data_IF_554167967904
#
_entry.id   IF_554167967904
#
_cell.length_a   1.000
_cell.length_b   1.000
_cell.length_c   1.000
_cell.angle_alpha   90.00
_cell.angle_beta   90.00
_cell.angle_gamma   90.00
#
_symmetry.space_group_name_H-M   'P 1'
#
loop_
_entity.id
_entity.type
_entity.pdbx_description
1 polymer ?
#
# COMPACT_ATOMS: atom_id res chain seq x y z
N UNK A 1 -14.33 23.64 -20.61
CA UNK A 1 -13.67 22.34 -20.42
C UNK A 1 -13.00 21.83 -18.88
N UNK A 2 -13.48 20.97 -18.43
CA UNK A 2 -12.74 20.51 -17.71
C UNK A 2 -11.43 19.17 -17.85
N UNK A 3 -10.04 19.91 -17.83
CA UNK A 3 -9.45 18.74 -17.91
C UNK A 3 -9.09 18.06 -16.46
N UNK A 4 -7.98 17.27 -16.67
CA UNK A 4 -8.24 15.92 -15.76
C UNK A 4 -6.84 15.66 -15.92
N UNK A 5 -5.88 15.91 -14.63
CA UNK A 5 -4.55 15.16 -14.19
C UNK A 5 -4.28 14.65 -12.85
N UNK A 6 -4.65 13.58 -12.40
CA UNK A 6 -5.23 12.93 -11.29
C UNK A 6 -3.10 12.38 -11.13
N UNK A 7 -3.19 12.91 -9.24
CA UNK A 7 -1.92 12.34 -9.02
C UNK A 7 -2.59 12.31 -7.26
N UNK A 8 -2.29 11.80 -6.33
CA UNK A 8 -2.10 11.68 -4.96
C UNK A 8 -1.99 9.91 -4.56
N UNK A 9 -2.17 9.69 -2.96
CA UNK A 9 -1.78 8.92 -2.62
C UNK A 9 -3.35 7.99 -3.16
N UNK A 10 -2.76 6.22 -2.92
CA UNK A 10 -3.69 4.95 -3.21
C UNK A 10 -3.24 4.29 -1.68
N UNK A 11 -4.45 4.26 -1.20
CA UNK A 11 -4.67 3.26 0.18
C UNK A 11 -5.46 2.29 0.05
N UNK A 12 -5.14 0.86 0.36
CA UNK A 12 -5.80 -0.06 0.82
C UNK A 12 -6.29 -0.19 2.12
N UNK A 13 -7.56 -0.96 2.35
CA UNK A 13 -7.66 -1.60 3.73
C UNK A 13 -8.43 -2.85 3.44
N UNK A 14 -8.20 -3.39 5.10
CA UNK A 14 -9.36 -4.65 5.21
C UNK A 14 -10.55 -3.97 5.53
N UNK A 15 -11.48 -5.08 5.51
CA UNK A 15 -12.64 -4.56 5.24
C UNK A 15 -13.40 -5.26 6.69
N UNK A 16 -14.16 -4.79 7.43
CA UNK A 16 -14.93 -5.55 8.48
C UNK A 16 -16.03 -6.32 8.55
N UNK A 17 -17.25 -6.97 8.78
CA UNK A 17 -18.08 -7.72 8.13
C UNK A 17 -19.50 -6.79 7.73
N UNK A 18 -19.65 -5.65 8.38
CA UNK A 18 -20.64 -4.63 7.16
C UNK A 18 -19.61 -3.95 5.95
N UNK A 19 -18.62 -4.54 6.00
CA UNK A 19 -17.51 -3.87 4.42
C UNK A 19 -17.23 -2.54 4.88
N UNK A 20 -16.84 -2.40 5.67
CA UNK A 20 -16.14 -0.51 5.95
C UNK A 20 -14.79 -1.13 6.30
N UNK A 21 -13.87 -0.04 5.42
CA UNK A 21 -12.75 -0.08 6.00
C UNK A 21 -12.44 0.02 7.34
N UNK A 22 -11.55 -1.27 7.89
CA UNK A 22 -10.96 -0.88 8.68
C UNK A 22 -9.55 0.05 8.91
N UNK A 23 -8.86 -0.25 8.45
CA UNK A 23 -6.97 0.47 8.83
C UNK A 23 -6.98 0.97 7.41
N UNK A 24 -6.50 1.95 6.65
CA UNK A 24 -5.78 2.11 5.71
C UNK A 24 -4.36 2.02 5.73
N UNK A 25 -3.88 1.13 4.64
CA UNK A 25 -2.46 1.26 4.35
C UNK A 25 -1.54 1.31 3.20
N UNK A 26 -0.85 2.83 3.34
CA UNK A 26 -0.73 3.27 1.74
C UNK A 26 0.58 2.39 1.29
N UNK A 27 -0.15 2.33 -0.50
CA UNK A 27 1.00 1.45 -1.07
C UNK A 27 1.93 2.50 -1.49
N UNK A 28 2.55 3.36 -1.14
CA UNK A 28 3.44 3.74 -1.31
C UNK A 28 3.55 4.39 -2.71
N UNK A 29 4.58 4.99 -3.44
CA UNK A 29 4.37 5.48 -4.50
C UNK A 29 3.49 5.02 -6.07
N UNK A 30 2.88 5.16 -6.34
CA UNK A 30 1.70 5.04 -7.11
C UNK A 30 2.19 5.33 -8.48
N UNK A 31 2.59 5.21 -9.56
CA UNK A 31 2.77 5.65 -10.68
C UNK A 31 1.50 5.46 -11.67
N UNK A 32 0.47 4.70 -11.72
CA UNK A 32 -0.45 4.61 -12.46
C UNK A 32 -1.31 3.67 -11.24
N UNK A 33 -2.70 4.29 -11.36
CA UNK A 33 -3.63 3.61 -10.74
C UNK A 33 -5.30 3.33 -11.60
N UNK A 34 -5.67 2.75 -12.23
CA UNK A 34 -6.94 2.81 -13.35
C UNK A 34 -7.75 1.76 -12.65
N UNK A 35 -9.15 2.08 -13.06
CA UNK A 35 -10.64 1.42 -12.59
C UNK A 35 -11.26 1.04 -14.53
N UNK A 36 -10.98 0.14 -14.75
CA UNK A 36 -12.08 -0.36 -15.97
C UNK A 36 -13.06 -0.75 -15.69
N UNK A 37 -14.01 -0.24 -16.65
CA UNK A 37 -15.38 -0.95 -16.24
C UNK A 37 -15.32 -1.06 -18.06
N UNK A 38 -16.62 -2.65 -17.90
CA UNK A 38 -17.35 -3.11 -18.89
C UNK A 38 -18.59 -3.79 -18.79
N UNK A 39 -19.03 -3.92 -19.87
CA UNK A 39 -20.56 -4.37 -19.78
C UNK A 39 -20.72 -5.44 -20.99
N UNK A 40 -20.72 -6.49 -20.99
CA UNK A 40 -21.27 -7.35 -21.68
C UNK A 40 -22.66 -7.34 -22.28
N UNK A 41 -23.18 -7.45 -23.71
CA UNK A 41 -23.96 -7.14 -24.07
C UNK A 41 -25.09 -8.52 -24.79
N UNK A 42 -26.36 -8.95 -24.74
CA UNK A 42 -26.78 -9.49 -25.94
C UNK A 42 -27.53 -9.00 -26.67
N UNK A 43 -26.99 -9.10 -27.92
CA UNK A 43 -28.47 -8.40 -28.97
C UNK A 43 -29.09 -9.40 -29.86
N UNK A 44 -30.20 -8.94 -29.72
CA UNK A 44 -31.47 -9.08 -30.58
C UNK A 44 -30.97 -8.70 -32.19
N UNK A 45 -31.01 -10.20 -32.93
CA UNK A 45 -31.59 -9.19 -34.77
C UNK A 45 -33.02 -9.87 -34.62
N UNK A 46 -33.85 -8.80 -35.78
CA UNK A 46 -34.99 -8.53 -36.53
C UNK A 46 -35.00 -9.66 -37.63
N UNK A 47 -36.05 -10.57 -37.95
CA UNK A 47 -35.86 -11.23 -39.19
C UNK A 47 -36.92 -10.99 -39.77
N UNK A 48 -37.81 -10.21 -40.08
CA UNK A 48 -38.93 -9.99 -40.53
C UNK A 48 -39.10 -8.97 -41.73
N UNK A 49 -37.60 -8.32 -41.48
CA UNK A 49 -37.81 -7.11 -43.35
C UNK A 49 -36.54 -7.73 -44.13
N UNK A 50 -36.01 -8.76 -43.34
CA UNK A 50 -35.00 -9.24 -44.41
C UNK A 50 -33.29 -8.92 -44.06
N UNK A 51 -33.05 -7.55 -43.61
CA UNK A 51 -32.19 -7.15 -43.51
C UNK A 51 -31.32 -7.44 -42.06
N UNK A 52 -32.08 -8.18 -41.54
CA UNK A 52 -31.39 -8.58 -40.03
C UNK A 52 -30.69 -7.67 -38.82
N UNK A 53 -31.40 -6.37 -38.98
CA UNK A 53 -30.89 -5.46 -37.94
C UNK A 53 -31.30 -5.48 -36.90
N UNK A 54 -29.83 -5.11 -36.07
CA UNK A 54 -30.31 -5.06 -34.38
C UNK A 54 -31.57 -4.16 -33.96
N UNK A 55 -32.58 -4.95 -33.13
CA UNK A 55 -33.91 -4.29 -32.67
C UNK A 55 -33.97 -4.25 -31.36
N UNK A 56 -33.07 -5.31 -30.68
CA UNK A 56 -32.81 -5.46 -29.04
C UNK A 56 -31.18 -5.47 -28.38
N UNK A 57 -30.93 -4.83 -27.34
CA UNK A 57 -29.92 -5.12 -26.85
C UNK A 57 -29.65 -5.06 -25.18
N UNK A 58 -29.44 -6.04 -24.54
CA UNK A 58 -29.48 -6.41 -22.99
C UNK A 58 -28.30 -6.49 -22.68
N UNK A 59 -28.11 -5.88 -21.44
CA UNK A 59 -27.00 -5.91 -21.21
C UNK A 59 -26.69 -7.10 -19.85
N UNK A 60 -25.69 -8.15 -19.79
CA UNK A 60 -26.15 -9.66 -19.57
C UNK A 60 -24.91 -9.22 -18.52
N UNK A 61 -23.58 -8.64 -18.37
CA UNK A 61 -23.03 -8.53 -16.82
C UNK A 61 -22.35 -7.01 -16.94
N UNK A 62 -22.34 -6.77 -15.66
CA UNK A 62 -21.47 -5.06 -15.55
C UNK A 62 -19.99 -6.04 -14.63
N UNK A 63 -18.81 -5.40 -15.45
CA UNK A 63 -17.52 -6.08 -14.54
C UNK A 63 -16.94 -4.83 -14.60
N UNK A 64 -15.82 -4.75 -13.19
CA UNK A 64 -15.09 -3.97 -13.33
C UNK A 64 -13.63 -4.24 -12.61
N UNK A 65 -12.71 -3.53 -13.47
CA UNK A 65 -11.18 -3.96 -13.23
C UNK A 65 -10.12 -2.96 -12.00
N UNK A 66 -9.57 -3.61 -11.93
CA UNK A 66 -8.51 -2.35 -10.83
C UNK A 66 -7.27 -2.95 -11.12
N UNK A 67 -6.16 -2.21 -11.93
CA UNK A 67 -4.82 -2.40 -11.96
C UNK A 67 -4.06 -0.89 -11.23
N UNK A 68 -3.23 -1.40 -10.10
CA UNK A 68 -2.61 -0.28 -9.53
C UNK A 68 -0.71 -0.77 -10.06
N UNK A 69 -0.07 -0.11 -10.00
CA UNK A 69 1.39 -0.18 -10.20
C UNK A 69 2.10 0.58 -8.91
N UNK A 70 2.46 -0.08 -8.71
CA UNK A 70 3.84 0.79 -7.46
C UNK A 70 4.97 0.42 -7.37
N UNK A 71 6.05 0.96 -6.84
CA UNK A 71 7.76 1.54 -6.87
C UNK A 71 7.93 0.87 -5.70
N UNK A 72 6.95 0.60 -4.43
CA UNK A 72 7.15 0.36 -3.47
C UNK A 72 6.98 -1.55 -3.05
N UNK A 73 7.96 -2.82 -2.45
CA UNK A 73 8.21 -3.51 -2.32
C UNK A 73 8.35 -3.86 -1.05
N UNK A 74 7.68 -3.47 -0.48
CA UNK A 74 7.11 -3.54 1.05
C UNK A 74 6.58 -4.48 1.85
N UNK A 75 6.75 -5.16 2.62
CA UNK A 75 5.73 -6.73 3.04
C UNK A 75 4.66 -6.42 2.72
N UNK A 76 3.68 -5.13 2.78
CA UNK A 76 2.30 -5.23 3.21
C UNK A 76 1.77 -4.99 1.74
N UNK A 77 2.68 -4.75 0.81
CA UNK A 77 2.34 -4.95 -0.67
C UNK A 77 2.54 -6.26 -1.45
N UNK A 78 3.89 -7.15 -0.56
CA UNK A 78 4.61 -8.30 -1.31
C UNK A 78 3.47 -9.37 -0.71
N UNK A 79 2.64 -9.03 0.50
CA UNK A 79 1.15 -10.08 1.26
C UNK A 79 0.95 -10.12 0.11
N UNK A 80 0.03 -8.69 -0.14
CA UNK A 80 -1.06 -8.59 -1.62
C UNK A 80 -0.77 -9.26 -2.72
N UNK A 81 0.21 -9.17 -3.21
CA UNK A 81 0.63 -9.66 -4.33
C UNK A 81 1.09 -11.03 -4.65
N UNK A 82 1.09 -11.67 -3.29
CA UNK A 82 1.70 -12.45 -3.85
C UNK A 82 0.40 -13.52 -2.63
N UNK A 83 -0.08 -13.65 -1.92
CA UNK A 83 -1.23 -14.10 -1.57
C UNK A 83 -0.12 -14.46 0.17
N UNK A 84 0.61 -13.81 0.42
CA UNK A 84 1.49 -13.92 1.55
C UNK A 84 0.93 -13.56 2.59
N UNK A 85 2.02 -14.70 3.66
CA UNK A 85 2.13 -13.88 5.09
C UNK A 85 3.15 -13.52 5.48
N UNK A 86 3.34 -12.22 5.95
CA UNK A 86 4.43 -11.55 6.38
C UNK A 86 4.72 -12.68 8.21
N UNK A 87 6.06 -12.82 8.53
CA UNK A 87 6.34 -13.00 9.87
C UNK A 87 7.84 -12.95 10.04
N UNK A 88 7.90 -12.58 11.26
CA UNK A 88 9.14 -12.11 11.96
C UNK A 88 9.76 -13.39 12.12
N UNK A 89 11.32 -13.87 12.05
CA UNK A 89 11.94 -14.44 12.14
C UNK A 89 13.21 -13.56 13.58
N UNK A 90 13.17 -14.30 14.70
CA UNK A 90 13.64 -13.69 15.90
C UNK A 90 15.35 -14.54 15.70
N UNK A 91 16.37 -13.26 15.60
CA UNK A 91 17.59 -13.39 15.81
C UNK A 91 18.10 -14.71 16.99
N UNK A 92 19.07 -15.49 16.18
CA UNK A 92 19.61 -16.45 16.96
C UNK A 92 20.90 -16.93 16.59
N UNK A 93 21.47 -17.35 17.73
CA UNK A 93 23.04 -18.05 17.35
C UNK A 93 22.33 -19.70 17.24
N UNK A 94 23.38 -20.01 16.53
CA UNK A 94 23.51 -21.02 15.39
C UNK A 94 24.81 -21.83 16.14
N UNK A 95 24.57 -22.94 16.04
CA UNK A 95 25.57 -23.79 16.64
C UNK A 95 25.96 -25.18 15.92
N UNK A 96 27.06 -25.42 15.11
CA UNK A 96 27.45 -26.60 14.44
C UNK A 96 26.43 -26.89 13.36
N UNK A 97 26.08 -25.90 12.50
CA UNK A 97 25.48 -26.05 11.55
C UNK A 97 26.44 -27.14 10.90
N UNK A 98 25.61 -28.10 9.84
CA UNK A 98 26.43 -28.92 9.15
C UNK A 98 26.50 -28.05 7.21
N UNK A 99 27.18 -27.82 7.33
CA UNK A 99 28.01 -26.84 6.03
C UNK A 99 27.80 -27.48 4.62
N UNK A 100 28.84 -29.10 4.97
CA UNK A 100 29.44 -30.14 4.33
C UNK A 100 30.28 -31.02 4.79
N UNK A 101 29.60 -31.96 4.24
CA UNK A 101 30.70 -33.79 4.98
C UNK A 101 31.41 -34.09 4.55
N UNK A 102 31.99 -33.40 3.41
CA UNK A 102 33.77 -33.93 3.14
C UNK A 102 34.42 -32.44 2.98
N UNK A 103 35.68 -32.82 2.66
CA UNK A 103 36.33 -31.44 2.05
C UNK A 103 36.02 -30.37 1.26
N UNK A 104 36.11 -28.77 1.36
CA UNK A 104 35.96 -28.18 0.80
C UNK A 104 36.25 -27.76 -0.17
N UNK A 105 36.22 -27.19 -1.22
CA UNK A 105 37.07 -26.37 -2.51
C UNK A 105 37.18 -25.22 -2.48
N UNK A 106 38.47 -24.78 -3.20
CA UNK A 106 38.72 -23.51 -3.51
C UNK A 106 38.40 -22.56 -4.23
N UNK A 107 37.41 -21.46 -3.90
CA UNK A 107 36.59 -20.60 -4.82
C UNK A 107 34.97 -21.00 -4.46
N UNK A 108 34.81 -21.89 -4.38
CA UNK A 108 33.38 -23.06 -4.08
C UNK A 108 32.58 -22.20 -3.24
N UNK A 109 30.84 -21.79 -3.24
CA UNK A 109 30.40 -21.42 -2.47
C UNK A 109 29.45 -22.20 -1.75
N UNK A 110 29.33 -22.00 -0.39
CA UNK A 110 28.25 -22.71 0.42
C UNK A 110 27.71 -21.56 1.26
N UNK A 111 26.71 -22.32 1.16
CA UNK A 111 25.18 -21.36 1.78
C UNK A 111 25.03 -21.55 3.39
N UNK A 112 24.95 -20.66 4.06
CA UNK A 112 23.78 -21.55 5.44
C UNK A 112 22.39 -21.28 5.60
N UNK A 113 22.16 -21.83 6.17
CA UNK A 113 20.80 -22.18 5.82
C UNK A 113 19.76 -21.43 7.50
N UNK A 114 20.31 -19.65 6.76
CA UNK A 114 19.83 -18.13 7.32
C UNK A 114 18.98 -17.25 6.33
N UNK A 115 17.91 -17.12 7.61
CA UNK A 115 17.19 -15.64 7.46
C UNK A 115 17.44 -14.64 7.44
N UNK A 116 18.53 -14.49 8.45
CA UNK A 116 18.60 -12.62 8.88
C UNK A 116 20.05 -12.96 8.44
N UNK A 117 20.81 -11.42 8.64
CA UNK A 117 22.18 -11.01 8.23
C UNK A 117 23.00 -11.96 9.51
N UNK A 118 24.06 -12.67 8.90
CA UNK A 118 25.03 -13.67 9.04
C UNK A 118 26.18 -12.45 10.25
N UNK A 119 26.14 -12.86 11.26
CA UNK A 119 27.42 -11.69 12.39
C UNK A 119 28.56 -12.83 12.77
N UNK A 120 29.41 -12.35 13.09
CA UNK A 120 30.45 -13.63 13.97
C UNK A 120 30.75 -15.14 13.41
N UNK A 121 30.78 -14.87 12.46
CA UNK A 121 30.66 -16.63 11.75
C UNK A 121 32.22 -17.39 11.86
N UNK A 122 32.45 -18.61 12.80
CA UNK A 122 33.64 -19.77 12.62
C UNK A 122 33.09 -20.55 12.01
N UNK A 123 33.74 -20.68 11.16
CA UNK A 123 34.15 -22.14 10.06
C UNK A 123 34.91 -23.44 10.73
N UNK A 124 34.32 -24.29 11.08
CA UNK A 124 34.91 -25.73 11.29
C UNK A 124 35.51 -26.49 10.70
N UNK A 125 36.39 -27.44 10.74
CA UNK A 125 36.68 -28.15 10.11
C UNK A 125 36.47 -29.86 11.77
N UNK A 126 35.91 -30.89 11.26
CA UNK A 126 35.74 -31.88 12.22
C UNK A 126 36.06 -31.45 13.93
N UNK A 127 35.10 -30.28 13.64
CA UNK A 127 34.94 -29.68 15.58
C UNK A 127 35.70 -28.08 15.61
N UNK A 128 37.23 -28.34 14.45
CA UNK A 128 38.29 -27.42 15.57
C UNK A 128 37.89 -26.30 14.03
N UNK A 129 38.17 -24.96 14.70
CA UNK A 129 37.85 -23.59 14.16
C UNK A 129 38.89 -23.44 13.29
N UNK A 130 38.49 -23.59 11.57
CA UNK A 130 39.29 -22.97 10.70
C UNK A 130 40.09 -21.57 10.64
N UNK A 131 40.90 -21.34 10.35
CA UNK A 131 42.01 -20.08 10.21
C UNK A 131 41.37 -18.93 9.64
N UNK A 132 40.72 -17.94 9.54
CA UNK A 132 39.93 -16.90 9.24
C UNK A 132 40.17 -16.57 8.10
N UNK A 133 41.71 -16.57 7.97
CA UNK A 133 42.36 -16.31 6.58
C UNK A 133 42.22 -17.13 5.30
N UNK A 134 41.50 -18.59 5.97
CA UNK A 134 41.19 -19.37 4.65
C UNK A 134 39.77 -19.51 4.03
N UNK A 135 39.10 -18.58 4.99
CA UNK A 135 37.50 -18.41 3.99
C UNK A 135 37.13 -17.05 4.42
N UNK A 136 36.15 -16.69 3.56
CA UNK A 136 35.42 -15.02 3.57
C UNK A 136 33.72 -15.83 3.87
N UNK A 137 33.28 -14.62 5.09
CA UNK A 137 31.28 -15.35 5.00
C UNK A 137 31.05 -13.87 4.90
N UNK A 138 29.89 -13.49 4.02
CA UNK A 138 29.27 -12.42 3.75
C UNK A 138 28.29 -12.85 4.59
N UNK A 139 27.71 -11.38 4.74
CA UNK A 139 26.14 -10.86 5.24
C UNK A 139 25.26 -11.71 5.07
N UNK A 140 25.55 -12.26 4.42
CA UNK A 140 23.81 -13.18 3.62
C UNK A 140 24.70 -14.84 4.04
N UNK A 141 25.40 -14.77 4.69
CA UNK A 141 25.86 -16.44 5.00
C UNK A 141 26.50 -17.55 3.83
N UNK A 142 27.34 -16.90 2.66
CA UNK A 142 27.86 -17.09 1.76
C UNK A 142 29.22 -17.69 2.45
N UNK A 143 29.81 -18.76 2.32
CA UNK A 143 31.49 -19.06 2.75
C UNK A 143 32.00 -19.43 1.58
N UNK A 144 33.09 -18.35 1.36
CA UNK A 144 33.97 -18.65 0.11
C UNK A 144 34.96 -19.01 0.50
N UNK A 145 35.53 -20.18 0.17
CA UNK A 145 36.96 -21.07 0.77
C UNK A 145 38.36 -20.61 -0.08
N UNK A 146 39.37 -19.58 0.76
CA UNK A 146 40.35 -19.07 -0.21
C UNK A 146 41.44 -19.85 -0.10
N UNK A 147 41.78 -20.77 0.56
CA UNK A 147 42.60 -21.78 1.26
C UNK A 147 41.54 -23.14 2.14
N UNK A 148 42.15 -24.11 1.83
CA UNK A 148 42.00 -25.51 1.95
C UNK A 148 42.91 -26.45 2.18
N UNK A 149 43.77 -26.00 2.11
CA UNK A 149 45.22 -27.11 2.40
C UNK A 149 44.66 -27.46 4.02
N UNK A 150 44.77 -28.61 4.15
CA UNK A 150 44.40 -29.54 5.35
C UNK A 150 43.21 -30.01 6.13
N UNK A 151 42.09 -29.15 4.98
CA UNK A 151 40.71 -29.12 5.93
C UNK A 151 40.23 -31.06 5.06
N UNK A 152 39.67 -31.95 5.98
CA UNK A 152 39.15 -32.98 5.43
C UNK A 152 37.31 -32.61 5.53
N UNK A 153 37.01 -32.03 6.27
CA UNK A 153 35.58 -32.11 6.61
C UNK A 153 35.31 -33.42 7.63
N UNK A 154 34.04 -32.99 8.55
CA UNK A 154 33.02 -32.36 8.02
C UNK A 154 33.40 -31.14 7.82
N UNK A 155 32.83 -30.13 7.65
CA UNK A 155 32.64 -28.39 7.94
C UNK A 155 31.46 -27.94 8.89
N UNK A 156 31.69 -27.73 9.50
CA UNK A 156 30.41 -27.20 10.18
C UNK A 156 30.56 -25.63 10.68
N UNK A 157 29.51 -24.28 10.74
CA UNK A 157 29.67 -22.98 10.91
C UNK A 157 28.81 -23.33 12.59
N UNK A 158 29.72 -21.97 13.26
CA UNK A 158 29.24 -21.21 14.39
C UNK A 158 28.52 -19.96 13.48
N UNK A 159 27.50 -18.93 14.49
CA UNK A 159 27.42 -17.79 13.85
C UNK A 159 25.79 -17.18 14.61
N UNK A 160 26.22 -15.99 14.58
CA UNK A 160 24.74 -14.95 14.98
C UNK A 160 23.78 -14.91 13.81
N UNK A 161 22.39 -14.83 14.05
CA UNK A 161 21.75 -14.76 13.06
C UNK A 161 20.82 -13.32 13.19
N UNK A 162 21.00 -11.93 12.67
CA UNK A 162 20.44 -11.04 13.38
C UNK A 162 18.46 -11.51 12.80
N UNK A 163 17.82 -10.47 13.79
CA UNK A 163 15.99 -10.65 13.77
C UNK A 163 16.15 -10.55 12.16
N UNK A 164 14.93 -10.97 11.22
CA UNK A 164 14.88 -10.40 10.22
C UNK A 164 13.26 -10.72 9.50
N UNK A 165 12.44 -10.02 9.04
CA UNK A 165 10.93 -10.63 8.38
C UNK A 165 11.18 -11.49 6.70
N UNK A 166 10.26 -12.32 6.99
CA UNK A 166 9.60 -12.64 5.60
C UNK A 166 8.40 -12.65 5.22
N UNK A 167 8.47 -12.95 3.80
CA UNK A 167 7.02 -13.20 3.35
C UNK A 167 6.79 -15.01 2.75
N UNK A 168 5.72 -14.90 3.08
CA UNK A 168 5.10 -16.87 2.89
C UNK A 168 4.65 -16.50 1.45
N UNK A 169 4.89 -17.07 0.18
CA UNK A 169 4.26 -16.85 -1.10
C UNK A 169 3.04 -17.94 -0.63
N UNK A 170 2.03 -17.53 -1.24
CA UNK A 170 0.61 -18.44 -1.69
C UNK A 170 0.18 -18.95 -0.20
N UNK A 171 0.55 -18.23 1.05
CA UNK A 171 0.21 -18.75 2.59
C UNK A 171 -1.12 -18.61 3.00
N UNK A 172 -1.78 -17.48 2.28
CA UNK A 172 -3.58 -17.05 2.62
C UNK A 172 -4.29 -17.11 1.36
N UNK A 173 -5.69 -16.76 1.17
CA UNK A 173 -6.27 -16.91 0.21
C UNK A 173 -6.67 -15.08 -0.18
N UNK A 174 -6.83 -14.70 -1.37
CA UNK A 174 -6.81 -13.71 -1.95
C UNK A 174 -7.77 -12.63 -1.50
N UNK A 175 -7.28 -11.43 0.11
CA UNK A 175 -8.20 -11.06 0.69
C UNK A 175 -9.42 -9.90 -0.49
N UNK A 176 -10.30 -9.84 0.90
CA UNK A 176 -11.05 -8.75 0.16
C UNK A 176 -11.06 -7.39 0.34
N UNK A 177 -10.37 -6.36 -0.35
CA UNK A 177 -10.05 -5.13 0.05
C UNK A 177 -10.47 -4.23 -0.17
N UNK A 178 -10.96 -2.93 0.66
CA UNK A 178 -10.81 -1.54 -0.10
C UNK A 178 -10.23 -0.72 -0.73
N UNK A 179 -10.09 -0.26 -1.60
CA UNK A 179 -9.49 0.66 -2.11
C UNK A 179 -9.25 2.58 -2.16
N UNK A 180 -8.90 2.98 -1.64
CA UNK A 180 -9.09 4.33 -2.04
C UNK A 180 -8.10 5.26 -2.27
N UNK A 181 -8.42 6.44 -3.59
CA UNK A 181 -7.23 7.25 -3.94
C UNK A 181 -7.90 8.51 -3.30
N UNK A 182 -7.15 8.98 -3.06
CA UNK A 182 -7.14 10.49 -2.62
C UNK A 182 -6.45 11.41 -3.60
N UNK A 183 -7.17 11.38 -5.01
CA UNK A 183 -6.49 12.67 -5.86
C UNK A 183 -6.52 13.80 -5.54
N UNK A 184 -5.65 14.57 -6.45
CA UNK A 184 -5.59 15.75 -6.96
C UNK A 184 -5.89 16.13 -7.94
N UNK A 185 -6.27 16.81 -8.93
CA UNK A 185 -6.68 17.08 -10.19
C UNK A 185 -5.65 18.28 -9.78
N UNK A 186 -4.30 17.74 -11.17
CA UNK A 186 -3.29 19.28 -10.91
C UNK A 186 -3.37 20.04 -12.61
N UNK A 187 -4.49 19.73 -13.13
CA UNK A 187 -5.00 20.24 -14.56
C UNK A 187 -5.87 21.50 -13.92
N UNK A 188 -6.44 21.26 -12.83
CA UNK A 188 -7.28 22.39 -12.16
C UNK A 188 -6.84 23.15 -11.25
N UNK A 189 -6.88 24.22 -10.49
CA UNK A 189 -6.60 25.05 -9.32
C UNK A 189 -7.70 25.46 -9.31
N UNK A 190 -8.24 25.28 -7.76
CA UNK A 190 -9.35 26.03 -7.18
C UNK A 190 -8.94 27.31 -5.91
N UNK A 191 -9.32 28.10 -5.72
CA UNK A 191 -9.32 29.31 -4.44
C UNK A 191 -9.72 28.63 -3.52
N UNK A 192 -8.91 28.79 -2.84
CA UNK A 192 -9.51 28.24 -1.03
C UNK A 192 -8.87 28.73 0.14
N UNK A 193 -9.74 29.78 0.26
CA UNK A 193 -9.30 30.95 1.47
C UNK A 193 -8.29 31.86 1.35
N UNK A 194 -8.21 32.23 -0.14
CA UNK A 194 -7.31 33.45 -0.27
C UNK A 194 -5.84 32.56 -1.18
N UNK A 195 -5.89 31.41 -0.91
CA UNK A 195 -4.62 30.55 -1.49
C UNK A 195 -5.10 30.18 -2.74
N UNK A 196 -4.77 29.32 -3.92
CA UNK A 196 -4.72 28.41 -4.85
C UNK A 196 -4.01 27.13 -4.29
N UNK A 197 -4.98 26.41 -4.80
CA UNK A 197 -5.24 24.69 -4.34
C UNK A 197 -5.70 24.25 -5.88
N UNK A 198 -5.37 22.71 -5.45
CA UNK A 198 -5.81 21.73 -6.20
C UNK A 198 -7.68 21.19 -5.93
N UNK A 199 -8.34 21.33 -7.40
CA UNK A 199 -9.14 20.27 -6.80
C UNK A 199 -9.17 18.85 -6.64
N UNK A 200 -9.71 18.16 -5.38
CA UNK A 200 -9.35 16.80 -5.20
C UNK A 200 -10.52 16.06 -5.02
N UNK A 201 -10.48 15.01 -5.78
CA UNK A 201 -11.62 13.93 -6.17
C UNK A 201 -10.99 12.77 -5.35
N UNK A 202 -11.49 12.27 -4.50
CA UNK A 202 -11.67 10.70 -3.94
C UNK A 202 -12.10 10.14 -4.60
N UNK A 203 -11.38 8.67 -4.90
CA UNK A 203 -12.08 7.45 -5.49
C UNK A 203 -11.92 6.22 -4.71
N UNK A 204 -13.53 5.70 -4.52
CA UNK A 204 -13.81 4.74 -3.21
C UNK A 204 -13.74 3.84 -4.41
N UNK A 205 -13.08 2.11 -4.13
CA UNK A 205 -13.91 1.15 -4.53
C UNK A 205 -13.72 -0.13 -3.34
N UNK A 206 -15.35 -0.61 -3.55
CA UNK A 206 -15.76 -0.89 -1.66
C UNK A 206 -15.21 -1.86 -1.55
N UNK A 207 -15.35 -3.01 -2.38
CA UNK A 207 -14.89 -4.52 -2.69
C UNK A 207 -13.77 -4.80 -3.90
N UNK A 208 -12.54 -4.87 -3.40
CA UNK A 208 -11.69 -4.91 -4.54
C UNK A 208 -11.14 -6.71 -3.95
N UNK A 209 -10.59 -7.41 -5.15
CA UNK A 209 -9.66 -8.92 -4.93
C UNK A 209 -8.75 -8.86 -6.14
N UNK A 210 -7.14 -8.31 -5.80
CA UNK A 210 -6.48 -8.48 -6.25
C UNK A 210 -5.97 -10.16 -6.60
N UNK A 211 -5.70 -10.23 -7.54
CA UNK A 211 -4.62 -11.82 -8.49
C UNK A 211 -3.70 -11.17 -7.60
N UNK A 212 -3.15 -12.55 -8.06
CA UNK A 212 -1.43 -12.50 -7.45
C UNK A 212 -0.98 -11.92 -8.35
N UNK A 213 0.64 -11.23 -8.44
CA UNK A 213 0.94 -10.82 -9.66
C UNK A 213 1.43 -11.40 -10.14
N UNK A 214 1.85 -11.51 -11.73
CA UNK A 214 2.07 -12.04 -12.56
C UNK A 214 3.43 -12.46 -12.66
N UNK A 215 4.15 -11.50 -12.47
CA UNK A 215 5.28 -11.23 -12.71
C UNK A 215 6.35 -10.45 -11.47
N UNK A 216 7.27 -10.89 -11.03
CA UNK A 216 8.17 -9.71 -10.14
C UNK A 216 9.61 -9.17 -11.06
N UNK A 217 9.88 -8.45 -10.95
CA UNK A 217 11.11 -7.89 -12.00
C UNK A 217 12.08 -8.00 -10.57
N UNK A 218 12.86 -9.27 -10.20
CA UNK A 218 13.52 -9.35 -9.43
C UNK A 218 15.32 -8.66 -9.74
N UNK A 219 15.52 -8.37 -11.04
CA UNK A 219 16.94 -7.77 -11.53
C UNK A 219 16.10 -6.74 -12.32
N UNK A 220 16.37 -5.54 -12.39
CA UNK A 220 15.84 -4.15 -13.49
C UNK A 220 17.41 -3.40 -13.75
N UNK A 221 17.14 -3.37 -15.01
CA UNK A 221 18.13 -1.54 -15.28
C UNK A 221 17.50 -0.55 -14.78
N UNK A 222 16.43 -0.69 -14.27
CA UNK A 222 15.51 0.43 -13.81
C UNK A 222 14.46 0.31 -12.49
N UNK A 223 14.23 1.03 -12.47
CA UNK A 223 13.20 0.83 -10.72
C UNK A 223 12.44 -0.36 -11.14
N UNK A 224 12.59 -1.53 -10.03
CA UNK A 224 11.40 -2.37 -10.15
C UNK A 224 10.07 -1.91 -9.59
N UNK A 225 8.77 -2.35 -10.94
CA UNK A 225 7.87 -2.13 -10.15
C UNK A 225 6.89 -3.39 -9.81
N UNK A 226 6.09 -3.23 -9.46
CA UNK A 226 5.28 -3.71 -8.93
C UNK A 226 3.78 -3.91 -9.33
N UNK A 227 2.81 -4.67 -10.10
CA UNK A 227 1.53 -4.55 -10.78
C UNK A 227 0.57 -5.99 -10.01
N UNK A 228 -0.53 -4.71 -9.56
CA UNK A 228 -1.37 -4.98 -9.27
C UNK A 228 -2.70 -5.34 -9.78
N UNK A 229 -3.33 -6.46 -10.47
CA UNK A 229 -4.20 -6.44 -11.27
C UNK A 229 -5.40 -7.01 -10.44
N UNK A 230 -7.20 -6.81 -10.56
CA UNK A 230 -8.15 -7.26 -10.00
C UNK A 230 -9.38 -7.28 -10.39
N UNK A 231 -10.47 -7.91 -9.78
CA UNK A 231 -11.75 -7.44 -10.16
C UNK A 231 -12.19 -6.13 -8.83
N UNK A 232 -12.93 -5.25 -8.97
CA UNK A 232 -14.01 -4.81 -8.47
C UNK A 232 -15.31 -5.89 -8.27
N UNK A 233 -15.23 -5.95 -6.73
CA UNK A 233 -16.69 -7.15 -6.73
C UNK A 233 -18.39 -5.88 -6.36
N UNK A 234 -19.12 -6.60 -6.63
CA UNK A 234 -20.41 -6.09 -6.21
C UNK A 234 -20.57 -5.55 -4.52
N UNK A 235 -20.57 -5.12 -4.17
CA UNK A 235 -20.86 -4.43 -2.25
C UNK A 235 -22.22 -4.66 -2.10
N UNK A 236 -22.95 -5.55 -1.55
CA UNK A 236 -24.16 -5.00 -1.69
C UNK A 236 -25.16 -4.30 -0.36
N UNK A 237 -23.97 -4.33 0.93
CA UNK A 237 -24.14 -3.31 1.82
C UNK A 237 -23.92 -1.74 1.42
N UNK A 238 -23.37 -1.43 0.47
CA UNK A 238 -22.86 -0.03 -0.36
C UNK A 238 -24.09 -0.01 -1.22
N UNK A 239 -24.69 -0.81 -1.94
CA UNK A 239 -25.88 -0.60 -3.40
C UNK A 239 -27.11 0.42 -3.23
N UNK A 240 -27.39 -0.70 -1.73
CA UNK A 240 -28.81 0.33 -0.98
C UNK A 240 -28.48 1.50 -0.27
N UNK A 241 -27.02 1.92 -0.33
CA UNK A 241 -27.28 3.66 0.13
C UNK A 241 -27.19 4.99 -0.59
N UNK A 242 -27.93 5.90 -0.52
CA UNK A 242 -28.49 6.88 -1.37
C UNK A 242 -26.95 7.25 -2.10
N UNK A 243 -26.89 7.61 -3.10
CA UNK A 243 -25.94 8.26 -4.03
C UNK A 243 -24.37 7.14 -4.01
N UNK A 244 -24.64 6.34 -3.70
CA UNK A 244 -23.49 4.76 -3.59
C UNK A 244 -23.50 3.80 -4.72
N UNK A 245 -22.52 3.59 -5.73
CA UNK A 245 -22.62 2.54 -6.81
C UNK A 245 -22.81 1.40 -6.38
N UNK A 246 -22.76 0.39 -7.08
CA UNK A 246 -22.30 -1.33 -6.71
C UNK A 246 -20.74 -1.13 -6.39
N UNK A 247 -19.61 -0.86 -7.08
CA UNK A 247 -18.48 -0.68 -7.51
C UNK A 247 -17.70 -0.25 -6.53
N UNK A 248 -17.95 1.35 -7.18
CA UNK A 248 -17.27 2.22 -6.66
C UNK A 248 -18.00 3.56 -6.88
N UNK A 249 -17.02 4.73 -5.96
CA UNK A 249 -17.84 6.09 -6.29
C UNK A 249 -16.75 6.83 -6.50
N UNK A 250 -17.13 7.90 -7.09
CA UNK A 250 -16.33 9.06 -7.15
C UNK A 250 -17.15 10.35 -6.35
N UNK A 251 -16.21 10.98 -5.65
CA UNK A 251 -16.23 12.16 -4.43
C UNK A 251 -15.48 13.68 -5.01
N UNK A 252 -16.01 14.07 -5.67
CA UNK A 252 -15.36 15.60 -5.82
C UNK A 252 -15.93 16.41 -5.02
N UNK A 253 -14.43 17.18 -3.80
CA UNK A 253 -14.76 17.69 -3.14
C UNK A 253 -14.77 19.19 -3.45
N UNK A 254 -16.38 19.72 -3.43
CA UNK A 254 -15.92 21.10 -3.53
C UNK A 254 -15.50 22.04 -2.77
N UNK A 255 -14.38 23.26 -2.99
CA UNK A 255 -14.14 24.36 -2.07
C UNK A 255 -14.91 24.44 -1.46
N UNK A 256 -14.53 24.59 0.04
CA UNK A 256 -15.97 25.01 1.02
C UNK A 256 -16.16 26.09 0.41
N UNK A 257 -17.68 26.62 -0.01
CA UNK A 257 -18.39 27.64 0.01
C UNK A 257 -18.23 28.51 1.54
N UNK A 258 -17.20 29.42 1.33
CA UNK A 258 -16.75 30.31 2.29
C UNK A 258 -18.52 31.03 2.94
N UNK A 259 -18.95 30.05 3.74
CA UNK A 259 -19.79 30.66 5.06
C UNK A 259 -18.92 31.70 5.32
N UNK A 260 -19.62 32.88 4.40
CA UNK A 260 -19.49 34.18 5.19
C UNK A 260 -20.51 34.55 6.66
N UNK A 261 -19.50 34.46 7.82
CA UNK A 261 -20.10 33.82 8.91
C UNK A 261 -20.51 35.72 9.11
N UNK A 262 -21.44 35.94 8.80
CA UNK A 262 -22.00 37.36 8.55
C UNK A 262 -21.57 37.77 10.06
N UNK A 263 -20.10 38.20 10.32
CA UNK A 263 -20.29 38.89 12.01
C UNK A 263 -20.72 39.90 11.77
N UNK A 264 -22.15 39.74 12.89
CA UNK A 264 -22.72 40.20 12.91
C UNK A 264 -22.02 41.67 13.67
N UNK A 265 -21.44 42.70 13.73
CA UNK A 265 -20.87 43.25 14.88
C UNK A 265 -22.15 44.17 15.32
N UNK A 266 -22.70 43.57 16.24
CA UNK A 266 -23.53 44.47 16.84
C UNK A 266 -22.75 45.32 17.40
N UNK A 267 -22.97 47.15 17.42
CA UNK A 267 -21.97 48.02 17.61
C UNK A 267 -22.87 48.28 19.44
N UNK A 268 -22.44 47.70 20.15
CA UNK A 268 -22.76 48.02 21.53
C UNK A 268 -22.22 49.22 21.68
N UNK A 269 -23.34 50.30 21.30
CA UNK A 269 -23.12 51.17 21.98
C UNK A 269 -23.74 51.61 23.03
N UNK A 270 -23.07 51.43 24.49
CA UNK A 270 -23.76 51.65 25.94
C UNK A 270 -23.23 53.05 25.68
N UNK A 271 -23.77 54.21 26.09
CA UNK A 271 -23.26 55.48 27.00
C UNK A 271 -23.71 55.49 28.21
N UNK A 272 -22.90 55.46 28.89
CA UNK A 272 -22.89 54.90 30.75
C UNK A 272 -22.45 57.22 30.97
N UNK A 273 -22.92 57.32 30.97
CA UNK A 273 -23.16 58.73 31.52
C UNK A 273 -24.18 58.57 32.77
N UNK A 274 -23.64 58.54 34.04
CA UNK A 274 -24.01 59.28 35.03
C UNK A 274 -23.01 59.65 35.93
N UNK A 275 -23.32 61.08 35.32
CA UNK A 275 -22.40 62.31 36.18
C UNK A 275 -23.49 62.44 37.50
N UNK A 276 -23.26 62.26 38.43
CA UNK A 276 -23.96 62.52 39.78
C UNK A 276 -22.99 63.62 40.24
N UNK A 277 -23.44 64.89 40.71
CA UNK A 277 -22.55 65.77 41.50
C UNK A 277 -23.76 65.64 42.98
N UNK A 278 -22.45 65.14 43.85
CA UNK A 278 -23.22 65.14 44.99
C UNK A 278 -22.99 66.71 45.63
N UNK A 279 -23.39 67.59 45.86
CA UNK A 279 -23.02 68.65 46.95
C UNK A 279 -23.69 68.11 48.13
N UNK A 280 -22.98 68.50 48.89
CA UNK A 280 -22.70 68.24 50.40
C UNK A 280 -22.29 70.19 51.12
N UNK A 281 -22.92 70.20 51.27
CA UNK A 281 -23.08 71.57 52.23
C UNK A 281 -23.38 71.54 53.67
N UNK A 282 -22.54 71.64 54.51
CA UNK A 282 -22.69 71.49 55.82
C UNK A 282 -22.43 72.64 55.98
N UNK A 283 -23.73 73.69 56.95
CA UNK A 283 -22.91 74.56 58.02
C UNK A 283 -22.79 74.16 59.54
N UNK A 284 -21.75 74.82 59.80
CA UNK A 284 -21.33 75.31 61.03
C UNK A 284 -22.12 75.74 62.08
N UNK A 285 -22.25 75.22 63.48
CA UNK A 285 -22.35 75.95 65.08
C UNK A 285 -21.64 75.64 65.59
#
# INVERSE_FOLDING_TARGET
LSLFSGQGPVFWANRDDDGDPIEYTWFGNAPAFTLGLATDTLTHKESYTGNRTTDARIITELTATVSITTDDFKESNLELATYGEGSAVAGSAVVAEAVLAGAPRTGERYALNTTGVVTNAVVKDNGSAVNTSFYTVDASGVIVFTDVTGLTGPITADYTMAAARQVGVFKTSAPEIHVRLDGLNTATSVTRSGSSDFERTIVEIYKTRLDPAENFGLINDEFGQLVLNGSALTDTTKAAASGMGQFARFIYLDPPVASFASASVSPSLSPSHSASPSHSASPSV
#
